data_IF_764179322944
#
_entry.id   IF_764179322944
#
_cell.length_a   1.000
_cell.length_b   1.000
_cell.length_c   1.000
_cell.angle_alpha   90.00
_cell.angle_beta   90.00
_cell.angle_gamma   90.00
#
_symmetry.space_group_name_H-M   'P 1'
#
loop_
_entity.id
_entity.type
_entity.pdbx_description
1 polymer ?
#
# COMPACT_ATOMS: atom_id res chain seq x y z
N UNK A 1 22.79 -1.55 17.71
CA UNK A 1 22.09 -0.99 16.98
C UNK A 1 23.37 -0.03 15.57
N UNK A 2 24.19 -1.21 15.12
CA UNK A 2 25.47 -0.87 14.54
C UNK A 2 25.10 -0.81 12.89
N UNK A 3 23.80 -1.27 12.59
CA UNK A 3 23.59 -2.17 11.74
C UNK A 3 22.90 -0.86 10.07
N UNK A 4 22.30 -0.46 10.72
CA UNK A 4 21.55 0.66 9.64
C UNK A 4 22.44 1.87 9.33
N UNK A 5 22.71 2.43 10.62
CA UNK A 5 23.25 4.19 10.42
C UNK A 5 25.02 3.88 9.95
N UNK A 6 25.56 3.01 9.48
CA UNK A 6 26.46 2.28 8.86
C UNK A 6 26.49 1.79 7.51
N UNK A 7 25.34 1.14 7.38
CA UNK A 7 25.09 1.43 5.55
C UNK A 7 24.21 2.61 5.06
N UNK A 8 23.62 3.18 5.91
CA UNK A 8 22.94 4.58 5.68
C UNK A 8 23.91 5.73 5.20
N UNK A 9 25.29 5.58 5.73
CA UNK A 9 26.39 6.51 5.65
C UNK A 9 27.20 6.19 3.89
N UNK A 10 26.89 5.32 3.31
CA UNK A 10 27.44 5.46 1.96
C UNK A 10 26.35 5.84 1.06
N UNK A 11 25.05 5.80 0.87
CA UNK A 11 24.05 6.12 0.19
C UNK A 11 23.73 7.69 0.15
N UNK A 12 24.06 8.37 -1.33
CA UNK A 12 24.07 9.59 -1.13
C UNK A 12 22.61 10.00 -1.71
N UNK A 13 21.67 10.70 -0.79
CA UNK A 13 20.52 10.90 -1.53
C UNK A 13 20.54 12.13 -2.22
N UNK A 14 19.41 11.46 -3.66
CA UNK A 14 19.30 13.13 -4.78
C UNK A 14 19.41 14.34 -4.23
N UNK A 15 18.55 14.92 -3.07
CA UNK A 15 18.49 16.36 -2.38
C UNK A 15 19.13 16.30 -1.53
N UNK A 16 20.22 16.26 -1.87
CA UNK A 16 21.27 16.44 -0.43
C UNK A 16 20.71 17.21 0.85
N UNK A 17 19.75 18.29 0.61
CA UNK A 17 19.45 19.43 1.22
C UNK A 17 18.11 18.84 2.49
N UNK A 18 17.61 17.64 1.69
CA UNK A 18 16.79 16.79 2.19
C UNK A 18 16.91 15.63 3.39
N UNK A 19 18.40 15.49 3.43
CA UNK A 19 18.68 14.42 3.81
C UNK A 19 17.88 14.34 5.41
N UNK A 20 18.42 15.59 6.75
CA UNK A 20 18.00 15.50 7.45
C UNK A 20 16.46 14.76 7.90
N UNK A 21 15.61 15.40 6.87
CA UNK A 21 14.12 15.21 6.79
C UNK A 21 13.81 13.92 6.41
N UNK A 22 14.48 13.37 5.34
CA UNK A 22 14.24 11.72 5.03
C UNK A 22 15.17 11.03 5.84
N UNK A 23 16.03 10.90 6.81
CA UNK A 23 16.75 10.18 7.70
C UNK A 23 15.78 10.26 9.05
N UNK A 24 14.70 11.69 9.34
CA UNK A 24 14.05 11.28 10.34
C UNK A 24 12.66 10.56 9.86
N UNK A 25 12.52 10.59 8.87
CA UNK A 25 11.07 10.04 8.41
C UNK A 25 10.93 8.54 7.58
N UNK A 26 12.09 8.61 7.02
CA UNK A 26 12.29 7.09 6.66
C UNK A 26 11.87 5.90 7.33
N UNK A 27 12.43 6.07 8.61
CA UNK A 27 11.95 4.92 9.58
C UNK A 27 10.64 4.59 10.44
N UNK A 28 9.93 5.22 10.11
CA UNK A 28 8.07 5.34 9.83
C UNK A 28 7.43 4.94 8.82
N UNK A 29 8.47 4.60 7.36
CA UNK A 29 7.65 4.37 6.25
C UNK A 29 6.93 2.83 6.43
N UNK A 30 7.87 2.06 7.35
CA UNK A 30 7.29 0.83 7.38
C UNK A 30 6.29 0.69 8.73
N UNK A 31 6.53 1.66 9.80
CA UNK A 31 5.25 1.98 10.41
C UNK A 31 3.81 2.29 9.90
N UNK A 32 3.88 2.83 8.79
CA UNK A 32 2.80 3.69 8.15
C UNK A 32 2.03 2.20 7.32
N UNK A 33 3.12 1.59 6.70
CA UNK A 33 2.31 0.34 6.25
C UNK A 33 1.87 -0.45 7.73
N UNK A 34 2.51 -0.93 8.38
CA UNK A 34 2.11 -1.92 9.27
C UNK A 34 0.52 -1.16 10.33
N UNK A 35 0.45 0.06 10.37
CA UNK A 35 -0.66 0.78 11.05
C UNK A 35 -1.73 0.84 9.75
N UNK A 36 -1.70 0.96 8.58
CA UNK A 36 -2.41 1.06 7.52
C UNK A 36 -3.34 -0.41 6.97
N UNK A 37 -2.27 -1.54 7.16
CA UNK A 37 -2.72 -3.05 7.24
C UNK A 37 -3.73 -3.27 8.55
N UNK A 38 -3.51 -2.68 9.60
CA UNK A 38 -4.42 -2.78 11.15
C UNK A 38 -5.82 -1.88 10.88
N UNK A 39 -5.29 -0.77 10.23
CA UNK A 39 -6.52 0.19 10.66
C UNK A 39 -7.37 -0.28 9.33
N UNK A 40 -7.04 -0.83 8.12
CA UNK A 40 -8.27 -1.09 7.47
C UNK A 40 -9.24 -2.26 7.97
N UNK A 41 -8.65 -3.33 9.11
CA UNK A 41 -9.71 -4.09 9.38
C UNK A 41 -10.59 -4.08 9.79
N UNK A 42 -10.46 -2.70 11.18
CA UNK A 42 -11.38 -2.47 12.03
C UNK A 42 -12.48 -1.53 11.77
N UNK A 43 -12.98 -0.79 10.54
CA UNK A 43 -14.32 -0.63 10.08
C UNK A 43 -15.13 -2.56 9.73
N UNK A 44 -14.49 -2.92 8.97
CA UNK A 44 -15.16 -4.17 8.74
C UNK A 44 -15.68 -5.22 9.89
N UNK A 45 -14.49 -5.24 11.00
CA UNK A 45 -14.27 -5.85 12.30
C UNK A 45 -15.79 -5.05 13.02
N UNK A 46 -16.08 -3.88 12.89
CA UNK A 46 -16.82 -3.15 14.01
C UNK A 46 -18.21 -3.28 12.70
N UNK A 47 -18.46 -3.57 11.46
CA UNK A 47 -19.59 -4.22 10.74
C UNK A 47 -20.00 -5.31 10.96
N UNK A 48 -19.03 -6.11 11.03
CA UNK A 48 -19.65 -7.68 11.50
C UNK A 48 -20.02 -7.85 13.00
N UNK A 49 -19.70 -6.95 13.65
CA UNK A 49 -20.00 -7.27 15.09
C UNK A 49 -22.02 -6.77 15.05
N UNK A 50 -21.73 -5.50 14.37
CA UNK A 50 -23.05 -4.44 14.08
C UNK A 50 -24.24 -5.76 13.55
N UNK A 51 -23.50 -6.52 12.91
CA UNK A 51 -24.06 -7.68 11.64
C UNK A 51 -24.66 -8.84 12.33
N UNK A 52 -23.81 -9.06 14.17
CA UNK A 52 -24.14 -10.03 14.82
C UNK A 52 -23.26 -11.27 14.71
N UNK A 53 -21.87 -10.28 14.15
CA UNK A 53 -20.92 -11.75 14.20
C UNK A 53 -19.83 -11.29 14.65
N UNK A 54 -20.03 -11.52 15.90
CA UNK A 54 -19.24 -11.11 17.25
C UNK A 54 -17.60 -11.96 17.28
N UNK A 55 -17.65 -13.03 16.91
CA UNK A 55 -16.28 -13.76 16.61
C UNK A 55 -15.49 -13.35 15.42
N UNK A 56 -15.70 -13.24 14.21
CA UNK A 56 -14.75 -12.61 13.39
C UNK A 56 -14.87 -11.47 13.53
N UNK A 57 -16.08 -10.56 14.07
CA UNK A 57 -16.08 -8.81 14.18
C UNK A 57 -14.97 -8.77 15.12
N UNK A 58 -14.85 -9.29 16.18
CA UNK A 58 -14.15 -9.10 17.53
C UNK A 58 -12.56 -9.47 16.65
N UNK A 59 -12.19 -10.25 16.21
CA UNK A 59 -11.15 -10.75 15.50
C UNK A 59 -10.49 -9.58 14.76
N UNK A 60 -11.22 -9.06 13.83
CA UNK A 60 -10.78 -7.88 12.98
C UNK A 60 -10.84 -6.89 13.26
N UNK A 61 -11.96 -5.89 14.52
CA UNK A 61 -12.09 -4.92 15.27
C UNK A 61 -10.55 -4.74 16.09
N UNK A 62 -10.20 -5.82 16.54
CA UNK A 62 -9.45 -5.99 17.94
C UNK A 62 -8.04 -6.12 17.29
N UNK A 63 -7.65 -7.20 16.49
CA UNK A 63 -6.67 -7.43 16.00
C UNK A 63 -6.19 -6.52 14.78
N UNK A 64 -7.18 -5.78 14.00
CA UNK A 64 -6.94 -4.91 13.16
C UNK A 64 -5.68 -3.37 14.01
N UNK A 65 -6.62 -3.25 15.63
CA UNK A 65 -6.27 -2.22 16.76
C UNK A 65 -4.55 -2.43 16.82
N UNK A 66 -4.92 -3.78 17.44
CA UNK A 66 -3.26 -4.71 18.12
C UNK A 66 -2.30 -4.42 16.59
N UNK A 67 -2.76 -4.98 15.68
CA UNK A 67 -1.46 -4.90 14.33
C UNK A 67 -1.47 -2.94 14.16
N UNK A 68 -2.44 -1.98 14.06
CA UNK A 68 -1.72 -0.91 14.06
C UNK A 68 -0.95 -0.04 14.97
N UNK A 69 -1.13 -1.02 16.24
CA UNK A 69 -0.23 -0.36 17.47
C UNK A 69 1.27 -1.03 17.65
N UNK A 70 1.19 -2.12 17.25
CA UNK A 70 2.07 -3.03 17.35
C UNK A 70 2.36 -3.54 18.60
N UNK A 71 1.53 -3.89 18.66
CA UNK A 71 1.15 -5.16 20.29
C UNK A 71 0.35 -6.65 19.81
N UNK A 72 1.41 -7.48 19.35
CA UNK A 72 1.23 -8.67 19.04
C UNK A 72 0.88 -8.96 17.77
N UNK A 73 1.26 -8.08 16.77
CA UNK A 73 0.99 -7.97 15.45
C UNK A 73 1.29 -9.51 14.64
N UNK A 74 2.06 -10.17 14.78
CA UNK A 74 2.58 -11.27 13.97
C UNK A 74 1.81 -11.95 14.36
N UNK A 75 0.91 -12.38 15.47
CA UNK A 75 -0.05 -13.76 16.35
C UNK A 75 -1.35 -13.27 15.08
N UNK A 76 -1.91 -11.74 16.04
CA UNK A 76 -2.87 -11.21 14.86
C UNK A 76 -2.68 -11.18 13.21
N UNK A 77 -1.77 -10.79 13.10
CA UNK A 77 -1.66 -10.55 11.29
C UNK A 77 -1.71 -12.40 10.90
N UNK A 78 -1.48 -13.29 11.41
CA UNK A 78 -1.75 -14.96 10.87
C UNK A 78 -2.94 -15.32 11.34
N UNK A 79 -3.64 -15.15 12.54
CA UNK A 79 -5.10 -14.91 12.71
C UNK A 79 -6.17 -14.21 11.40
N UNK A 80 -5.63 -12.81 11.12
CA UNK A 80 -6.55 -12.48 9.64
C UNK A 80 -5.74 -12.82 8.33
N UNK A 81 -4.34 -13.11 8.63
CA UNK A 81 -4.00 -14.09 6.76
C UNK A 81 -5.40 -15.16 6.79
N UNK A 82 -5.20 -16.20 7.75
CA UNK A 82 -5.79 -17.62 7.42
C UNK A 82 -7.71 -16.49 7.33
N UNK A 83 -8.16 -15.73 7.89
CA UNK A 83 -9.66 -15.06 7.27
C UNK A 83 -9.76 -14.63 6.01
N UNK A 84 -8.58 -14.06 5.59
CA UNK A 84 -8.20 -13.61 4.42
C UNK A 84 -8.39 -14.41 3.18
N UNK A 85 -7.43 -15.52 3.65
CA UNK A 85 -7.79 -16.67 2.60
C UNK A 85 -9.04 -17.13 2.48
N UNK A 86 -9.55 -17.29 3.62
CA UNK A 86 -11.04 -17.77 3.31
C UNK A 86 -11.95 -16.74 2.44
N UNK A 87 -11.62 -15.62 2.73
CA UNK A 87 -12.72 -14.61 1.74
C UNK A 87 -12.16 -14.41 0.70
N UNK A 88 -11.10 -14.72 0.27
CA UNK A 88 -10.53 -15.06 -1.45
C UNK A 88 -11.14 -16.40 -1.74
N UNK A 89 -11.01 -17.49 -1.04
CA UNK A 89 -11.69 -18.56 -1.34
C UNK A 89 -13.34 -18.59 -1.94
N UNK A 90 -14.24 -17.78 -0.50
CA UNK A 90 -15.43 -17.38 -0.79
C UNK A 90 -15.65 -16.76 -2.16
N UNK A 91 -15.04 -15.14 -2.46
CA UNK A 91 -15.19 -14.43 -3.57
C UNK A 91 -14.42 -15.33 -4.80
N UNK A 92 -13.62 -15.70 -4.78
CA UNK A 92 -13.11 -16.31 -6.05
C UNK A 92 -13.49 -16.07 -7.70
N UNK A 93 -14.68 -16.50 -7.34
CA UNK A 93 -15.81 -16.48 -8.86
C UNK A 93 -16.48 -15.54 -9.26
N UNK A 94 -16.50 -14.47 -7.93
CA UNK A 94 -16.74 -13.07 -8.75
C UNK A 94 -16.25 -11.74 -9.36
N UNK A 95 -14.30 -12.41 -9.52
CA UNK A 95 -13.89 -11.84 -10.47
C UNK A 95 -12.63 -11.30 -10.04
N UNK A 96 -11.99 -10.21 -10.70
CA UNK A 96 -10.14 -9.95 -10.33
C UNK A 96 -10.48 -8.30 -9.99
N UNK A 97 -10.50 -7.75 -11.69
CA UNK A 97 -9.36 -6.51 -11.47
C UNK A 97 -10.81 -5.73 -11.74
N UNK A 98 -11.64 -4.43 -10.46
CA UNK A 98 -12.41 -3.71 -10.61
C UNK A 98 -13.81 -3.96 -10.54
N UNK A 99 -13.90 -5.42 -10.09
CA UNK A 99 -14.80 -6.30 -9.55
C UNK A 99 -16.26 -5.85 -8.41
N UNK A 100 -17.08 -5.84 -8.59
CA UNK A 100 -17.45 -5.15 -7.06
C UNK A 100 -17.74 -6.59 -6.73
N UNK A 101 -16.81 -6.44 -5.28
CA UNK A 101 -16.92 -7.42 -4.47
C UNK A 101 -15.69 -9.27 -4.87
N UNK A 102 -15.10 -8.63 -5.73
CA UNK A 102 -13.95 -9.54 -6.58
C UNK A 102 -12.62 -9.40 -5.67
N UNK A 103 -12.25 -10.21 -5.87
CA UNK A 103 -10.60 -10.59 -5.08
C UNK A 103 -9.55 -9.96 -4.66
N UNK A 104 -9.49 -8.99 -5.60
CA UNK A 104 -8.00 -7.89 -6.05
C UNK A 104 -7.69 -7.77 -4.65
N UNK A 105 -9.39 -6.81 -3.98
CA UNK A 105 -9.10 -6.26 -2.30
C UNK A 105 -8.15 -7.11 -1.37
N UNK A 106 -8.89 -8.34 -1.59
CA UNK A 106 -8.41 -9.51 -0.24
C UNK A 106 -6.67 -10.03 -0.83
N UNK A 107 -6.94 -9.93 -1.91
CA UNK A 107 -5.62 -10.50 -2.10
C UNK A 107 -4.65 -9.27 -1.94
N UNK A 108 -4.83 -7.89 -1.90
CA UNK A 108 -4.26 -6.82 -1.76
C UNK A 108 -3.63 -6.78 -0.06
N UNK A 109 -4.71 -6.86 0.82
CA UNK A 109 -4.77 -7.46 2.37
C UNK A 109 -3.42 -8.78 2.59
N UNK A 110 -3.74 -9.72 2.00
CA UNK A 110 -3.37 -11.02 1.99
C UNK A 110 -1.24 -10.42 1.79
N UNK A 111 -1.00 -10.08 1.19
CA UNK A 111 0.26 -9.44 1.00
C UNK A 111 1.26 -8.06 2.18
N UNK A 112 -0.22 -7.23 2.47
CA UNK A 112 0.18 -6.88 3.13
C UNK A 112 0.36 -7.38 4.76
N UNK A 113 -0.57 -8.17 4.92
CA UNK A 113 -0.49 -8.87 6.31
C UNK A 113 0.78 -10.05 6.00
N UNK A 114 1.10 -10.75 5.18
CA UNK A 114 2.12 -10.93 5.04
C UNK A 114 3.86 -10.22 5.15
N UNK A 115 3.78 -8.88 4.35
CA UNK A 115 4.91 -7.69 5.04
C UNK A 115 4.88 -7.44 6.63
N UNK A 116 3.65 -7.84 7.35
CA UNK A 116 3.38 -7.72 8.85
C UNK A 116 3.76 -8.68 9.48
N UNK A 117 3.59 -9.91 8.93
CA UNK A 117 4.03 -11.15 9.80
C UNK A 117 5.42 -11.27 9.12
N UNK A 118 6.20 -10.85 8.65
CA UNK A 118 7.80 -11.30 8.22
C UNK A 118 8.03 -10.19 9.04
N UNK A 119 7.68 -8.59 8.70
CA UNK A 119 8.36 -7.55 9.25
C UNK A 119 8.11 -6.80 10.52
N UNK A 120 7.27 -7.92 11.82
CA UNK A 120 6.90 -7.44 12.82
C UNK A 120 6.37 -6.29 12.64
N UNK A 121 6.61 -5.89 14.16
CA UNK A 121 6.41 -4.53 15.12
C UNK A 121 6.76 -3.45 14.24
N UNK A 122 8.00 -3.60 13.59
CA UNK A 122 8.95 -2.34 13.23
C UNK A 122 9.64 -1.64 14.32
N UNK A 123 10.04 -0.59 13.82
CA UNK A 123 10.70 0.03 14.99
C UNK A 123 10.54 0.99 16.02
N UNK A 124 8.85 1.80 15.52
CA UNK A 124 8.36 2.30 16.43
C UNK A 124 6.89 2.01 16.66
N UNK A 125 7.56 0.36 17.55
CA UNK A 125 5.83 0.12 18.05
C UNK A 125 6.67 -0.23 19.47
N UNK A 126 4.99 -0.62 20.17
CA UNK A 126 5.56 -0.72 21.85
C UNK A 126 6.14 -1.79 22.43
N UNK A 127 5.88 -3.03 21.24
CA UNK A 127 6.79 -4.44 21.11
C UNK A 127 7.66 -4.21 20.03
N UNK A 128 8.70 -3.45 20.10
CA UNK A 128 10.01 -2.99 19.45
C UNK A 128 10.58 -4.11 18.79
N UNK A 129 10.54 -4.18 17.36
CA UNK A 129 11.20 -5.50 17.04
C UNK A 129 12.89 -5.03 16.62
N UNK A 130 13.51 -5.63 16.63
CA UNK A 130 15.13 -5.65 16.84
C UNK A 130 15.62 -6.25 15.67
N UNK A 131 14.87 -7.04 14.51
CA UNK A 131 15.71 -8.05 13.47
C UNK A 131 15.46 -6.76 12.30
N UNK A 132 16.59 -5.81 12.35
CA UNK A 132 16.43 -4.73 10.77
C UNK A 132 16.50 -5.87 9.94
N UNK A 133 16.37 -6.83 9.20
CA UNK A 133 16.80 -7.49 8.20
C UNK A 133 14.99 -8.28 7.41
N UNK A 134 14.05 -8.60 9.03
CA UNK A 134 13.07 -8.67 8.78
C UNK A 134 11.94 -7.46 8.61
N UNK A 135 12.15 -6.34 9.11
CA UNK A 135 11.96 -5.21 8.66
C UNK A 135 11.39 -4.57 7.32
N UNK A 136 13.10 -4.58 6.85
CA UNK A 136 13.32 -4.25 5.65
C UNK A 136 12.81 -5.35 4.92
N UNK A 137 12.93 -6.72 4.81
CA UNK A 137 11.97 -7.75 3.97
C UNK A 137 10.52 -7.33 3.70
N UNK A 138 9.78 -6.78 5.08
CA UNK A 138 8.75 -6.72 5.24
C UNK A 138 8.26 -5.91 4.29
N UNK A 139 9.07 -4.24 4.38
CA UNK A 139 8.75 -3.13 3.82
C UNK A 139 9.12 -3.74 2.04
N UNK A 140 10.07 -4.39 1.91
CA UNK A 140 10.40 -4.82 0.65
C UNK A 140 8.87 -5.76 0.26
N UNK A 141 8.42 -6.61 0.66
CA UNK A 141 7.57 -6.99 0.16
C UNK A 141 6.29 -6.57 0.15
N UNK A 142 5.81 -5.82 0.90
CA UNK A 142 4.65 -4.42 0.67
C UNK A 142 5.07 -4.37 -0.39
N UNK A 143 6.33 -3.30 -1.15
CA UNK A 143 5.70 -2.53 -2.14
C UNK A 143 5.83 -3.64 -3.08
N UNK A 144 6.79 -4.44 -3.38
CA UNK A 144 6.96 -5.72 -4.34
C UNK A 144 5.25 -5.95 -4.78
N UNK A 145 4.34 -6.47 -3.74
CA UNK A 145 3.44 -6.54 -3.94
C UNK A 145 1.95 -5.98 -4.09
N UNK A 146 2.40 -4.72 -3.70
CA UNK A 146 1.55 -3.67 -4.07
C UNK A 146 1.90 -3.45 -5.49
N UNK A 147 3.01 -2.79 -6.21
CA UNK A 147 3.42 -2.83 -7.35
C UNK A 147 2.29 -3.74 -8.30
N UNK A 148 3.13 -5.18 -7.63
CA UNK A 148 2.42 -6.42 -9.05
C UNK A 148 1.36 -6.46 -8.87
N UNK A 149 0.15 -5.90 -8.09
CA UNK A 149 -1.41 -5.88 -8.04
C UNK A 149 -1.76 -4.70 -8.70
N UNK A 150 -1.19 -3.39 -9.16
CA UNK A 150 -1.66 -2.72 -9.56
C UNK A 150 -0.84 -2.52 -11.13
N UNK A 151 -0.28 -3.78 -11.37
CA UNK A 151 0.43 -3.53 -13.19
C UNK A 151 -1.20 -4.23 -13.66
N UNK A 152 -1.78 -5.07 -13.47
CA UNK A 152 -2.72 -5.50 -14.39
C UNK A 152 -4.00 -4.32 -14.69
N UNK A 153 -3.68 -3.13 -14.40
CA UNK A 153 -4.56 -1.70 -14.38
C UNK A 153 -3.86 -0.95 -15.08
N UNK A 154 -2.45 -0.83 -15.35
CA UNK A 154 -2.04 0.04 -15.99
C UNK A 154 -1.37 -0.87 -17.79
N UNK A 155 -1.78 -2.36 -17.67
CA UNK A 155 -1.79 -3.32 -19.03
C UNK A 155 -3.03 -2.96 -19.57
N UNK A 156 -4.30 -2.94 -18.71
CA UNK A 156 -5.64 -2.77 -19.27
C UNK A 156 -5.67 -1.25 -19.78
N UNK A 157 -4.84 -0.52 -19.27
CA UNK A 157 -5.16 1.29 -19.81
C UNK A 157 -4.35 1.33 -20.99
N UNK A 158 -3.28 0.57 -21.01
CA UNK A 158 -2.37 1.05 -22.22
C UNK A 158 -2.51 -0.21 -23.34
N UNK A 159 -3.02 -1.05 -23.33
CA UNK A 159 -3.38 -2.05 -24.22
C UNK A 159 -4.56 -2.67 -24.20
N UNK A 160 -5.67 -2.40 -23.88
CA UNK A 160 -6.93 -2.72 -23.76
C UNK A 160 -8.12 -1.83 -23.43
N UNK A 161 -7.69 -0.23 -24.58
CA UNK A 161 -8.27 0.67 -24.72
C UNK A 161 -8.98 1.35 -23.47
N UNK A 162 -8.32 0.71 -22.54
CA UNK A 162 -8.91 1.62 -20.62
C UNK A 162 -7.82 3.01 -20.82
N UNK A 163 -6.98 3.61 -21.13
CA UNK A 163 -6.95 5.18 -21.39
C UNK A 163 -8.04 5.97 -22.18
N UNK A 164 -9.25 5.48 -22.85
CA UNK A 164 -10.17 6.20 -23.44
C UNK A 164 -11.10 6.23 -22.39
N UNK A 165 -11.09 5.58 -21.47
CA UNK A 165 -12.37 4.90 -20.62
C UNK A 165 -12.31 5.42 -19.41
N UNK A 166 -11.02 5.84 -18.75
CA UNK A 166 -10.66 6.59 -17.99
C UNK A 166 -10.38 8.20 -17.89
N UNK A 167 -10.22 8.32 -19.50
CA UNK A 167 -10.20 9.79 -20.40
C UNK A 167 -11.67 10.74 -19.93
N UNK A 168 -12.94 9.74 -20.68
CA UNK A 168 -14.41 9.86 -20.84
C UNK A 168 -14.61 9.83 -19.70
N UNK A 169 -14.51 9.18 -18.02
CA UNK A 169 -14.89 8.79 -17.03
C UNK A 169 -14.30 9.62 -15.91
N UNK A 170 -13.61 8.66 -15.32
CA UNK A 170 -12.90 9.43 -13.93
C UNK A 170 -12.28 10.52 -14.49
N UNK A 171 -11.41 10.55 -15.28
CA UNK A 171 -10.44 11.89 -15.38
C UNK A 171 -11.41 13.28 -15.16
N UNK A 172 -12.59 12.69 -16.80
CA UNK A 172 -13.06 13.92 -16.69
C UNK A 172 -14.02 14.80 -15.70
N UNK A 173 -14.27 13.92 -14.40
CA UNK A 173 -14.82 14.18 -13.27
C UNK A 173 -14.09 15.54 -12.13
N UNK A 174 -12.58 14.76 -12.57
CA UNK A 174 -11.94 15.59 -11.54
C UNK A 174 -11.50 17.14 -12.31
N UNK A 175 -11.98 17.44 -13.73
CA UNK A 175 -11.76 19.11 -14.56
C UNK A 175 -10.39 18.87 -14.64
N UNK A 176 -9.56 18.17 -15.02
CA UNK A 176 -8.58 18.25 -15.43
C UNK A 176 -8.71 17.51 -17.18
N UNK A 177 -8.12 18.86 -17.43
CA UNK A 177 -7.80 19.22 -19.04
C UNK A 177 -6.35 19.23 -19.14
N UNK A 178 -6.23 18.56 -20.43
CA UNK A 178 -6.71 17.62 -21.60
C UNK A 178 -7.52 16.23 -20.64
N UNK A 179 -8.06 16.11 -20.74
CA UNK A 179 -8.41 14.18 -20.12
C UNK A 179 -7.53 13.22 -20.91
N UNK A 180 -7.40 13.21 -22.01
CA UNK A 180 -6.75 12.21 -21.86
C UNK A 180 -5.38 12.26 -22.18
N UNK A 181 -4.52 13.16 -22.06
CA UNK A 181 -2.70 13.72 -21.90
C UNK A 181 -3.36 12.86 -19.90
N UNK A 182 -4.00 13.01 -19.40
CA UNK A 182 -3.58 12.96 -17.65
C UNK A 182 -4.14 11.19 -17.60
N UNK A 183 -4.99 10.81 -18.14
CA UNK A 183 -5.18 9.66 -18.82
C UNK A 183 -4.00 8.55 -18.92
N UNK A 184 -3.55 9.42 -20.08
CA UNK A 184 -2.04 8.50 -20.43
C UNK A 184 -0.91 8.86 -19.28
N UNK A 185 -0.84 9.66 -18.65
CA UNK A 185 0.06 10.24 -17.60
C UNK A 185 -0.26 8.94 -16.40
N UNK A 186 -1.70 9.29 -16.12
CA UNK A 186 -1.99 7.35 -14.91
C UNK A 186 -1.42 6.31 -15.76
N UNK A 187 -1.74 5.37 -16.72
CA UNK A 187 -1.83 4.59 -17.52
C UNK A 187 -0.18 4.24 -17.18
N UNK A 188 0.68 5.25 -17.89
CA UNK A 188 2.39 4.96 -17.56
C UNK A 188 2.77 4.44 -15.96
N UNK A 189 2.21 5.38 -15.34
CA UNK A 189 2.40 5.76 -13.84
C UNK A 189 2.28 4.33 -13.43
N UNK A 190 1.04 3.55 -13.37
CA UNK A 190 0.46 1.76 -13.13
C UNK A 190 1.11 1.32 -13.51
N UNK A 191 1.99 1.13 -14.74
CA UNK A 191 2.36 0.29 -15.72
C UNK A 191 3.73 0.62 -14.96
N UNK A 192 4.71 0.97 -15.85
CA UNK A 192 6.31 1.64 -16.41
C UNK A 192 6.44 2.02 -14.18
N UNK A 193 5.74 2.98 -13.83
CA UNK A 193 5.82 3.37 -12.49
C UNK A 193 5.72 2.16 -11.40
N UNK A 194 4.99 1.22 -11.57
CA UNK A 194 4.81 0.14 -10.55
C UNK A 194 6.25 -1.12 -10.98
N UNK A 195 6.52 -1.58 -12.26
CA UNK A 195 7.60 -1.91 -12.60
C UNK A 195 8.84 -1.36 -11.73
N UNK A 196 8.81 0.12 -11.72
CA UNK A 196 10.63 0.79 -11.17
C UNK A 196 10.21 0.78 -9.89
N UNK A 197 8.96 0.69 -8.76
CA UNK A 197 8.54 0.88 -8.01
C UNK A 197 8.71 -0.66 -7.16
N UNK A 198 8.31 -1.49 -8.05
CA UNK A 198 8.70 -2.83 -7.54
C UNK A 198 10.51 -3.36 -7.31
N UNK A 199 11.18 -2.47 -8.22
CA UNK A 199 12.58 -2.90 -8.27
C UNK A 199 13.13 -1.90 -7.65
N UNK A 200 12.48 -0.95 -6.40
CA UNK A 200 12.72 0.02 -5.97
C UNK A 200 14.09 1.14 -6.75
N UNK A 201 13.38 1.76 -7.78
CA UNK A 201 14.19 2.37 -8.52
C UNK A 201 13.37 3.59 -8.44
N UNK A 202 14.17 4.94 -8.34
CA UNK A 202 13.17 6.19 -8.72
C UNK A 202 12.39 5.98 -7.51
N UNK A 203 12.55 5.46 -6.30
CA UNK A 203 11.34 4.84 -5.35
C UNK A 203 10.61 6.45 -4.54
N UNK A 204 11.20 7.24 -4.36
CA UNK A 204 10.78 8.18 -4.10
C UNK A 204 9.80 9.30 -5.05
N UNK A 205 10.07 9.31 -6.18
CA UNK A 205 9.39 10.26 -7.43
C UNK A 205 8.25 9.47 -7.72
N UNK A 206 8.55 8.12 -8.12
CA UNK A 206 7.36 7.16 -8.55
C UNK A 206 6.26 7.00 -7.22
N UNK A 207 6.56 7.19 -6.23
CA UNK A 207 5.48 6.63 -5.21
C UNK A 207 4.92 8.25 -4.55
N UNK A 208 5.50 9.22 -5.22
CA UNK A 208 4.80 10.66 -4.62
C UNK A 208 3.95 10.66 -6.39
N UNK A 209 4.29 9.95 -7.13
CA UNK A 209 3.37 10.46 -8.04
C UNK A 209 1.97 9.39 -7.99
N UNK A 210 2.21 8.44 -7.43
CA UNK A 210 1.03 7.19 -7.35
C UNK A 210 0.71 7.76 -5.86
N UNK A 211 0.78 8.26 -5.00
CA UNK A 211 0.52 9.05 -4.16
C UNK A 211 -0.48 10.06 -4.58
N UNK A 212 -0.11 10.95 -5.19
CA UNK A 212 -0.84 12.19 -5.78
C UNK A 212 -2.27 11.88 -6.68
N UNK A 213 -2.51 10.55 -7.38
CA UNK A 213 -2.98 9.78 -8.37
C UNK A 213 -4.02 9.07 -7.40
N UNK A 214 -3.53 8.64 -6.42
CA UNK A 214 -4.20 7.60 -5.25
C UNK A 214 -5.47 8.72 -3.97
N UNK A 215 -4.24 9.96 -3.94
CA UNK A 215 -5.18 10.58 -3.17
C UNK A 215 -6.31 11.18 -3.78
N UNK A 216 -6.33 11.70 -5.20
CA UNK A 216 -6.90 12.31 -6.13
C UNK A 216 -8.31 11.27 -6.57
N UNK A 217 -7.73 10.01 -6.68
CA UNK A 217 -8.73 9.34 -6.72
C UNK A 217 -9.74 8.41 -5.74
N UNK A 218 -9.39 8.87 -3.81
CA UNK A 218 -9.86 8.39 -2.92
C UNK A 218 -10.81 9.70 -2.77
N UNK A 219 -10.57 10.99 -3.05
CA UNK A 219 -11.04 12.34 -2.10
C UNK A 219 -12.26 12.71 -3.18
N UNK A 220 -11.82 13.13 -4.67
CA UNK A 220 -12.43 13.63 -5.83
C UNK A 220 -13.60 12.65 -6.37
N UNK A 221 -13.01 11.33 -6.28
CA UNK A 221 -13.56 10.38 -7.00
C UNK A 221 -14.33 9.02 -6.47
N UNK A 222 -13.44 8.64 -5.24
CA UNK A 222 -14.72 7.89 -4.94
C UNK A 222 -15.37 8.12 -3.34
N UNK A 223 -14.74 9.11 -2.23
CA UNK A 223 -15.51 9.44 -1.07
C UNK A 223 -16.83 9.48 -1.36
N UNK A 224 -17.16 10.30 -1.99
CA UNK A 224 -18.93 10.26 -2.65
C UNK A 224 -19.72 9.12 -2.61
N UNK A 225 -19.20 7.74 -2.91
CA UNK A 225 -19.88 6.69 -2.64
C UNK A 225 -19.47 5.93 -1.44
N UNK A 226 -19.23 6.60 -0.49
CA UNK A 226 -19.23 6.54 0.93
C UNK A 226 -17.44 5.94 1.23
N UNK A 227 -17.47 5.05 2.25
CA UNK A 227 -16.52 4.65 2.91
C UNK A 227 -15.95 3.35 1.87
N UNK A 228 -16.50 2.14 2.11
CA UNK A 228 -17.09 0.62 1.61
C UNK A 228 -16.36 0.13 0.45
N UNK A 229 -15.26 -0.44 0.65
CA UNK A 229 -14.89 -0.70 -1.28
C UNK A 229 -15.91 -1.64 -1.76
N UNK A 230 -16.79 -2.08 -1.57
CA UNK A 230 -17.82 -3.19 -1.88
C UNK A 230 -19.06 -2.21 -2.87
N UNK A 231 -19.11 -1.04 -2.02
CA UNK A 231 -19.72 0.52 -2.85
C UNK A 231 -19.14 1.07 -3.91
N UNK A 232 -18.05 0.78 -4.02
CA UNK A 232 -17.09 1.68 -5.16
C UNK A 232 -16.65 2.84 -3.67
N UNK A 233 -16.74 2.15 -2.76
CA UNK A 233 -15.99 3.45 -1.68
C UNK A 233 -14.33 3.84 -1.37
N UNK A 234 -14.13 4.70 -1.07
CA UNK A 234 -13.00 5.00 -0.99
C UNK A 234 -12.01 4.22 -0.44
N UNK A 235 -12.60 4.06 0.44
CA UNK A 235 -11.51 2.25 1.34
C UNK A 235 -10.17 1.70 0.68
N UNK A 236 -10.62 1.31 -0.13
CA UNK A 236 -9.47 1.24 -0.96
C UNK A 236 -8.23 1.52 -1.84
N UNK A 237 -8.60 2.60 -2.22
CA UNK A 237 -7.84 4.01 -2.28
C UNK A 237 -7.09 4.86 -1.20
N UNK A 238 -8.11 4.80 -0.48
CA UNK A 238 -7.48 5.25 0.78
C UNK A 238 -6.33 4.72 1.54
N UNK A 239 -6.32 3.56 1.12
CA UNK A 239 -5.32 2.38 1.82
C UNK A 239 -4.07 2.62 1.19
N UNK A 240 -4.95 2.49 0.00
CA UNK A 240 -2.95 2.70 -1.39
C UNK A 240 -2.24 4.24 -1.27
N UNK A 241 -3.68 5.21 -0.71
CA UNK A 241 -2.80 6.41 -0.93
C UNK A 241 -2.11 6.32 0.27
N UNK A 242 -2.06 5.91 1.93
CA UNK A 242 -1.12 5.57 2.92
C UNK A 242 -0.25 5.12 2.50
N UNK A 243 -0.22 3.97 2.27
CA UNK A 243 0.86 3.12 1.62
C UNK A 243 2.01 3.66 0.69
N UNK A 244 1.27 4.65 -0.37
CA UNK A 244 1.99 5.07 -1.54
C UNK A 244 2.84 6.24 -0.65
N UNK A 245 2.15 6.93 -0.05
CA UNK A 245 3.08 7.88 1.01
C UNK A 245 3.99 7.17 2.16
N UNK A 246 3.62 6.49 2.58
CA UNK A 246 4.66 5.41 3.24
C UNK A 246 5.81 4.93 2.23
N UNK A 247 5.92 5.20 1.01
CA UNK A 247 7.54 4.43 0.01
C UNK A 247 7.47 5.59 -0.04
N UNK A 248 7.18 7.49 0.20
CA UNK A 248 7.19 8.69 -0.26
C UNK A 248 8.17 8.68 1.50
N UNK A 249 8.25 8.48 2.45
CA UNK A 249 9.28 8.49 3.35
C UNK A 249 9.95 7.43 3.42
N UNK A 250 9.69 6.15 3.23
CA UNK A 250 10.92 5.54 3.49
C UNK A 250 11.53 4.93 2.38
N UNK A 251 11.26 5.72 1.28
CA UNK A 251 11.95 5.13 0.30
C UNK A 251 12.28 4.02 -0.48
N UNK A 252 13.43 3.70 -1.24
CA UNK A 252 13.94 2.47 -1.35
C UNK A 252 13.82 1.01 -0.57
N UNK A 253 14.35 1.65 0.73
CA UNK A 253 15.15 0.55 1.54
C UNK A 253 16.17 -0.48 1.64
N UNK A 254 16.28 -1.21 2.24
CA UNK A 254 17.65 -2.20 2.08
C UNK A 254 17.70 -2.48 1.18
N UNK A 255 16.47 -3.52 -0.04
CA UNK A 255 16.14 -4.25 -1.10
C UNK A 255 15.94 -3.28 -2.28
N UNK A 256 16.97 -2.18 -3.09
CA UNK A 256 16.33 -1.64 -3.56
C UNK A 256 17.74 -1.35 -4.84
N UNK A 257 16.88 -1.28 -6.03
CA UNK A 257 17.58 -0.90 -7.14
C UNK A 257 18.96 0.55 -6.85
N UNK A 258 17.64 1.47 -6.31
CA UNK A 258 18.73 2.96 -6.11
C UNK A 258 19.64 2.60 -4.85
N UNK A 259 19.58 1.68 -3.60
CA UNK A 259 20.35 1.29 -2.92
C UNK A 259 21.38 1.12 -3.84
N UNK A 260 21.49 0.13 -4.54
CA UNK A 260 22.33 -0.66 -5.36
C UNK A 260 23.46 0.56 -5.99
N UNK A 261 23.21 1.05 -7.02
CA UNK A 261 23.58 2.25 -7.58
C UNK A 261 24.58 3.07 -6.58
N UNK A 262 23.76 3.08 -5.02
CA UNK A 262 24.46 4.30 -4.45
C UNK A 262 23.68 5.84 -4.47
N UNK A 263 22.91 5.69 -4.66
CA UNK A 263 21.38 6.76 -4.62
C UNK A 263 20.16 6.59 -3.93
N UNK A 264 19.73 7.12 -3.30
CA UNK A 264 18.51 7.28 -3.16
C UNK A 264 17.62 8.64 -3.01
N UNK A 265 16.73 7.86 -4.30
CA UNK A 265 16.04 9.47 -4.91
C UNK A 265 14.46 9.98 -3.79
#
# INVERSE_FOLDING_TARGET
MVGILDEAAQVKNFLPFMEPVWRALAPWGYTLIRFATGAIFVPHGVQKIMAGNYWLGGLEAVGGVLIALGFVQRTMAILLLVEVLWLITVNIGKGWLWTRGGVQYHVFQLGLLLSVVIGGAGLHAIMRETNERLIALGYTLARVWMAFLILPSGYEKIFQDGVARIAAGNVLKTGFYPPMLWAWVVAWLELAGMLMLAAGLLTRPIAFMFFVEMAVITFMIQMPNGYFWTSRGCEFALLLTVISFAFVLGGGGRYSVDRRIGREF
#
